data_IF_757431998849
#
_entry.id   IF_757431998849
#
_cell.length_a   1.000
_cell.length_b   1.000
_cell.length_c   1.000
_cell.angle_alpha   90.00
_cell.angle_beta   90.00
_cell.angle_gamma   90.00
#
_symmetry.space_group_name_H-M   'P 1'
#
loop_
_entity.id
_entity.type
_entity.pdbx_description
1 polymer ?
#
# COMPACT_ATOMS: atom_id res chain seq x y z
N UNK A 1 -11.44 1.05 -13.54
CA UNK A 1 -10.64 1.18 -11.75
C UNK A 1 -9.92 2.33 -11.86
N UNK A 2 -9.06 2.62 -12.80
CA UNK A 2 -7.94 3.74 -12.98
C UNK A 2 -8.18 4.48 -14.36
N UNK A 3 -9.19 4.21 -14.87
CA UNK A 3 -9.57 4.91 -16.45
C UNK A 3 -9.39 6.30 -16.93
N UNK A 4 -9.00 7.52 -15.45
CA UNK A 4 -9.14 8.65 -15.64
C UNK A 4 -7.37 9.07 -15.43
N UNK A 5 -6.50 7.76 -14.55
CA UNK A 5 -5.01 8.38 -14.71
C UNK A 5 -4.25 7.96 -16.40
N UNK A 6 -3.20 9.91 -16.03
CA UNK A 6 -3.02 9.40 -17.38
C UNK A 6 -0.96 9.03 -17.05
N UNK A 7 -0.66 8.06 -18.03
CA UNK A 7 0.53 8.12 -17.66
C UNK A 7 1.82 8.83 -18.30
N UNK A 8 1.38 10.50 -18.85
CA UNK A 8 2.35 11.29 -19.08
C UNK A 8 2.81 12.40 -17.79
N UNK A 9 3.98 12.02 -18.32
CA UNK A 9 4.97 13.01 -17.19
C UNK A 9 5.16 12.42 -15.90
N UNK A 10 4.63 10.78 -15.90
CA UNK A 10 4.96 9.99 -14.07
C UNK A 10 6.04 9.34 -14.27
N UNK A 11 6.13 9.05 -15.53
CA UNK A 11 7.87 8.06 -15.83
C UNK A 11 8.89 8.05 -15.31
N UNK A 12 9.24 7.43 -14.71
CA UNK A 12 10.31 7.75 -13.41
C UNK A 12 10.25 8.27 -11.96
N UNK A 13 8.96 8.63 -12.23
CA UNK A 13 8.44 9.06 -10.93
C UNK A 13 7.89 8.09 -10.08
N UNK A 14 8.18 8.36 -8.91
CA UNK A 14 7.44 7.47 -7.62
C UNK A 14 6.12 7.85 -7.62
N UNK A 15 5.35 6.95 -7.79
CA UNK A 15 3.81 6.79 -7.49
C UNK A 15 2.94 5.93 -6.12
N UNK A 16 2.64 6.87 -5.32
CA UNK A 16 2.03 6.32 -3.91
C UNK A 16 0.85 5.54 -4.76
N UNK A 17 0.18 4.22 -4.35
CA UNK A 17 -0.74 3.90 -4.55
C UNK A 17 -1.70 3.61 -3.50
N UNK A 18 -2.75 4.30 -3.33
CA UNK A 18 -3.50 4.33 -1.99
C UNK A 18 -4.86 3.35 -2.21
N UNK A 19 -5.08 3.03 -3.31
CA UNK A 19 -6.08 2.61 -3.66
C UNK A 19 -6.42 1.49 -3.35
N UNK A 20 -7.76 0.57 -3.18
CA UNK A 20 -8.07 -0.56 -3.00
C UNK A 20 -9.50 -0.73 -3.92
N UNK A 21 -9.28 -2.21 -4.19
CA UNK A 21 -10.29 -2.63 -4.85
C UNK A 21 -11.31 -3.26 -4.02
N UNK A 22 -12.57 -2.75 -4.58
CA UNK A 22 -13.43 -3.76 -4.32
C UNK A 22 -14.87 -3.62 -5.17
N UNK A 23 -15.24 -5.54 -5.11
CA UNK A 23 -16.20 -5.41 -6.59
C UNK A 23 -17.37 -5.08 -6.67
N UNK A 24 -18.34 -4.90 -5.55
CA UNK A 24 -19.73 -4.01 -4.83
C UNK A 24 -19.49 -2.78 -5.39
N UNK A 25 -18.36 -1.89 -5.57
CA UNK A 25 -18.06 -0.43 -5.55
C UNK A 25 -18.00 -0.32 -7.09
N UNK A 26 -16.69 -1.13 -7.26
CA UNK A 26 -15.67 -1.10 -8.88
C UNK A 26 -16.14 -1.51 -9.51
N UNK A 27 -17.37 -2.74 -9.61
CA UNK A 27 -17.48 -4.03 -10.70
C UNK A 27 -16.36 -5.10 -10.68
N UNK A 28 -17.42 -6.13 -11.75
CA UNK A 28 -15.91 -7.32 -11.22
C UNK A 28 -14.88 -7.11 -12.76
N UNK A 29 -13.61 -7.19 -11.89
CA UNK A 29 -12.56 -7.42 -12.78
C UNK A 29 -11.95 -9.19 -12.31
N UNK A 30 -12.07 -9.92 -13.48
CA UNK A 30 -11.71 -11.25 -13.42
C UNK A 30 -10.49 -11.60 -12.58
N UNK A 31 -9.79 -10.98 -13.24
CA UNK A 31 -8.00 -11.07 -13.03
C UNK A 31 -8.05 -10.50 -11.35
N UNK A 32 -8.80 -9.51 -10.81
CA UNK A 32 -8.97 -9.24 -9.40
C UNK A 32 -9.99 -10.03 -8.48
N UNK A 33 -10.54 -10.27 -8.69
CA UNK A 33 -11.76 -11.44 -8.16
C UNK A 33 -10.81 -12.44 -7.94
N UNK A 34 -10.11 -13.23 -8.88
CA UNK A 34 -9.50 -14.35 -8.81
C UNK A 34 -8.44 -14.17 -8.01
N UNK A 35 -7.78 -13.23 -7.37
CA UNK A 35 -6.54 -13.15 -7.13
C UNK A 35 -5.18 -13.36 -7.75
N UNK A 36 -5.61 -13.25 -9.37
CA UNK A 36 -4.01 -13.76 -10.15
C UNK A 36 -3.33 -11.96 -9.98
N UNK A 37 -3.74 -11.40 -10.00
CA UNK A 37 -3.13 -10.20 -9.77
C UNK A 37 -3.74 -9.13 -9.27
N UNK A 38 -2.81 -8.39 -8.72
CA UNK A 38 -3.25 -6.59 -7.32
C UNK A 38 -3.64 -5.44 -8.44
N UNK A 39 -4.48 -4.99 -7.63
CA UNK A 39 -4.83 -3.61 -8.30
C UNK A 39 -3.53 -2.50 -8.75
N UNK A 40 -2.48 -2.83 -7.61
CA UNK A 40 -1.29 -2.23 -8.04
C UNK A 40 -0.56 -2.63 -8.80
N UNK A 41 -0.54 -3.79 -9.51
CA UNK A 41 -0.20 -4.72 -10.85
C UNK A 41 -0.65 -4.14 -12.15
N UNK A 42 -2.24 -3.51 -11.98
CA UNK A 42 -2.80 -3.35 -13.04
C UNK A 42 -2.34 -1.77 -13.03
N UNK A 43 -2.44 -1.26 -12.08
CA UNK A 43 -2.03 0.10 -11.99
C UNK A 43 -0.52 0.87 -12.80
N UNK A 44 0.83 -0.34 -12.15
CA UNK A 44 2.05 -0.15 -13.23
C UNK A 44 1.93 -0.43 -14.08
N UNK A 45 0.86 -1.15 -15.17
CA UNK A 45 0.73 -1.25 -16.62
C UNK A 45 0.20 -0.58 -17.18
N UNK A 46 -0.60 0.41 -16.25
CA UNK A 46 -1.34 1.59 -16.94
C UNK A 46 -0.41 3.01 -17.36
N UNK A 47 0.36 2.68 -16.22
CA UNK A 47 1.55 3.91 -15.53
C UNK A 47 3.32 3.13 -15.94
N UNK A 48 3.42 2.92 -17.52
CA UNK A 48 5.12 2.53 -17.94
C UNK A 48 5.68 3.24 -17.55
N UNK A 49 6.93 3.07 -16.79
CA UNK A 49 8.06 3.36 -16.34
C UNK A 49 7.41 4.23 -14.97
N UNK A 50 6.66 4.14 -14.42
CA UNK A 50 6.52 4.96 -13.34
C UNK A 50 6.87 3.94 -11.64
N UNK A 51 7.29 4.35 -11.02
CA UNK A 51 7.90 3.57 -9.88
C UNK A 51 7.12 2.88 -8.47
N UNK A 52 6.46 2.48 -8.65
CA UNK A 52 4.72 2.14 -8.04
C UNK A 52 5.25 1.91 -6.25
N UNK A 53 4.23 2.25 -5.42
CA UNK A 53 4.93 1.70 -4.08
C UNK A 53 3.14 2.32 -3.66
N UNK A 54 2.74 0.88 -3.18
CA UNK A 54 1.47 0.56 -2.63
C UNK A 54 1.51 0.87 -1.42
N UNK A 55 0.57 1.87 -0.36
CA UNK A 55 1.07 2.31 0.57
C UNK A 55 -0.28 3.35 1.60
N UNK A 56 -0.41 3.25 2.35
CA UNK A 56 -1.53 3.67 3.18
C UNK A 56 -3.03 3.36 2.84
N UNK A 57 -3.23 2.01 1.82
CA UNK A 57 -4.58 1.59 1.35
C UNK A 57 -4.72 0.73 2.67
N UNK A 58 -4.36 0.58 3.44
CA UNK A 58 -4.73 -0.53 4.66
C UNK A 58 -4.67 -0.23 5.87
N UNK A 59 -4.73 1.58 6.15
CA UNK A 59 -4.71 2.43 7.65
C UNK A 59 -6.36 3.05 6.95
N UNK A 60 -7.07 3.44 8.27
CA UNK A 60 -8.38 3.95 8.06
C UNK A 60 -7.57 5.25 7.89
N UNK A 61 -8.74 6.51 7.32
CA UNK A 61 -8.21 7.40 7.03
C UNK A 61 -8.00 8.17 8.44
N UNK A 62 -9.15 8.05 9.24
CA UNK A 62 -9.34 8.15 11.02
C UNK A 62 -8.49 8.26 11.49
N UNK A 63 -7.75 6.95 11.50
CA UNK A 63 -6.38 6.90 12.39
C UNK A 63 -5.27 7.22 11.37
N UNK A 64 -5.05 7.17 10.15
CA UNK A 64 -4.15 8.61 9.71
C UNK A 64 -4.38 9.97 10.11
N UNK A 65 -5.28 10.36 10.23
CA UNK A 65 -5.74 11.62 10.95
C UNK A 65 -5.23 11.92 12.35
N UNK A 66 -6.26 10.43 13.34
CA UNK A 66 -5.74 11.36 14.66
C UNK A 66 -5.00 10.72 15.25
N UNK A 67 -4.37 9.23 15.04
CA UNK A 67 -2.99 8.39 15.45
C UNK A 67 -1.41 8.96 15.21
N UNK A 68 -1.33 10.02 14.66
CA UNK A 68 -0.04 10.97 14.31
C UNK A 68 0.74 10.74 15.47
N UNK A 69 1.54 9.98 14.91
CA UNK A 69 2.89 9.68 16.43
C UNK A 69 2.56 9.12 17.65
N UNK A 70 1.09 8.65 17.41
CA UNK A 70 1.15 7.69 18.53
C UNK A 70 1.84 6.27 18.87
N UNK A 71 2.18 5.91 20.25
CA UNK A 71 2.19 4.41 20.39
C UNK A 71 1.19 3.49 20.17
N UNK A 72 1.53 2.21 19.89
CA UNK A 72 0.57 0.45 20.39
C UNK A 72 1.75 0.12 21.02
N UNK A 73 1.64 -0.62 22.09
CA UNK A 73 2.63 -1.40 22.46
C UNK A 73 4.08 -0.83 22.64
N UNK A 74 4.29 0.20 22.81
CA UNK A 74 5.59 1.05 23.03
C UNK A 74 6.24 1.08 21.34
N UNK A 75 5.49 0.95 20.32
CA UNK A 75 6.13 1.50 19.01
C UNK A 75 4.84 2.34 18.19
N UNK A 76 5.27 2.74 17.10
CA UNK A 76 4.34 3.36 16.26
C UNK A 76 3.08 2.51 15.22
N UNK A 77 2.45 2.99 15.24
CA UNK A 77 1.58 1.99 14.59
C UNK A 77 2.48 1.40 12.60
N UNK A 78 2.47 0.56 12.29
CA UNK A 78 2.92 0.18 11.18
C UNK A 78 2.03 0.44 9.45
N UNK A 79 2.70 0.89 9.24
CA UNK A 79 1.78 0.83 7.44
C UNK A 79 2.52 -0.17 6.14
N UNK A 80 1.75 -0.86 6.26
CA UNK A 80 2.24 -1.75 4.96
C UNK A 80 2.87 -1.33 3.89
N UNK A 81 4.01 -1.44 2.96
CA UNK A 81 4.21 -0.85 1.96
C UNK A 81 4.89 -2.36 0.61
N UNK A 82 4.41 -1.84 -0.37
CA UNK A 82 4.67 -3.40 -1.35
C UNK A 82 5.35 -2.69 -2.28
N UNK A 83 6.19 -2.78 -3.40
CA UNK A 83 6.60 -2.13 -4.21
C UNK A 83 8.08 -3.26 -4.73
N UNK A 84 8.94 -2.66 -6.13
CA UNK A 84 9.34 -3.56 -6.48
C UNK A 84 10.47 -2.24 -6.59
N UNK A 85 10.80 -1.25 -6.86
CA UNK A 85 11.44 -0.53 -6.59
C UNK A 85 12.19 -0.03 -5.38
N UNK A 86 13.81 -0.90 -4.98
CA UNK A 86 13.92 -0.48 -3.02
C UNK A 86 13.97 0.59 -3.08
N UNK A 87 14.91 1.71 -3.84
CA UNK A 87 14.98 2.94 -3.58
C UNK A 87 13.52 4.18 -3.33
N UNK A 88 12.45 3.30 -3.84
CA UNK A 88 11.09 4.20 -4.04
C UNK A 88 10.70 3.63 -2.93
N UNK A 89 10.80 2.38 -2.45
CA UNK A 89 10.06 2.13 -0.72
C UNK A 89 11.43 2.85 -0.02
N UNK A 90 12.15 3.30 0.29
CA UNK A 90 12.94 3.94 1.13
C UNK A 90 12.61 5.24 1.00
N UNK A 91 12.16 5.80 -0.06
CA UNK A 91 11.69 7.34 -0.27
C UNK A 91 10.13 7.50 0.72
N UNK A 92 9.30 6.45 0.49
CA UNK A 92 7.54 6.24 1.01
C UNK A 92 8.13 5.70 2.34
N UNK A 93 9.17 4.93 2.68
CA UNK A 93 9.29 4.72 4.38
C UNK A 93 9.49 6.04 4.66
N UNK A 94 10.73 6.67 4.22
CA UNK A 94 11.05 7.94 4.63
C UNK A 94 9.66 9.07 4.92
N UNK A 95 9.04 9.30 4.06
CA UNK A 95 7.70 10.49 4.27
C UNK A 95 7.00 9.59 5.61
N UNK A 96 6.67 8.25 5.83
CA UNK A 96 5.81 7.48 6.08
C UNK A 96 6.54 8.18 7.75
N UNK A 97 7.67 7.56 8.13
CA UNK A 97 8.65 8.40 9.58
C UNK A 97 8.46 9.91 9.52
N UNK A 98 8.28 10.64 8.87
CA UNK A 98 8.04 12.13 8.95
C UNK A 98 6.21 12.28 9.49
N UNK A 99 5.55 11.48 9.23
CA UNK A 99 4.37 11.68 9.08
C UNK A 99 3.81 11.69 10.83
N UNK A 100 4.54 10.02 11.13
CA UNK A 100 4.39 9.87 12.12
C UNK A 100 4.05 8.43 12.57
N UNK A 101 4.25 7.45 11.34
CA UNK A 101 4.41 6.07 11.81
C UNK A 101 5.40 5.14 11.44
N UNK A 102 5.05 4.37 10.51
CA UNK A 102 6.86 3.22 11.27
C UNK A 102 6.17 2.57 9.67
N UNK A 103 7.15 2.56 8.50
CA UNK A 103 6.99 1.44 7.01
C UNK A 103 7.25 0.52 7.42
N UNK A 104 6.52 -0.59 7.22
CA UNK A 104 7.05 -2.37 7.13
C UNK A 104 6.77 -2.99 5.74
N UNK A 105 8.06 -2.96 5.26
CA UNK A 105 7.99 -3.54 3.92
C UNK A 105 7.60 -5.44 3.60
N UNK A 106 6.51 -4.88 3.20
CA UNK A 106 5.79 -6.60 2.66
C UNK A 106 6.10 -7.10 1.71
N UNK A 107 7.02 -6.83 0.88
CA UNK A 107 7.79 -7.28 0.04
C UNK A 107 7.32 -6.74 -1.69
N UNK A 108 7.59 -7.09 -2.82
CA UNK A 108 6.94 -7.11 -4.01
C UNK A 108 5.92 -6.45 -3.79
N UNK A 109 5.49 -6.04 -5.30
CA UNK A 109 4.34 -5.47 -5.68
C UNK A 109 3.05 -6.34 -5.52
N UNK A 110 3.64 -7.21 -6.32
CA UNK A 110 2.76 -8.34 -6.80
C UNK A 110 2.28 -9.38 -5.08
N UNK A 111 3.04 -10.00 -4.64
CA UNK A 111 3.48 -10.99 -3.23
C UNK A 111 2.92 -9.78 -2.05
N UNK A 112 3.43 -8.90 -2.03
CA UNK A 112 3.49 -8.00 -0.81
C UNK A 112 1.93 -7.31 -0.91
N UNK A 113 1.47 -6.93 -2.19
CA UNK A 113 0.35 -6.14 -2.03
C UNK A 113 -0.53 -7.16 -1.43
N UNK A 114 -0.96 -8.54 -2.02
CA UNK A 114 -2.05 -9.41 -1.14
C UNK A 114 -2.04 -9.51 0.00
N UNK A 115 -0.93 -9.18 0.74
CA UNK A 115 -0.75 -9.54 2.43
C UNK A 115 -1.26 -8.14 3.15
N UNK A 116 -1.69 -6.94 2.50
CA UNK A 116 -2.35 -5.43 3.16
C UNK A 116 -3.52 -5.31 2.26
N UNK A 117 -4.14 -6.02 1.06
CA UNK A 117 -5.19 -5.51 0.58
C UNK A 117 -6.47 -6.09 1.47
N UNK A 118 -7.88 -5.00 1.04
CA UNK A 118 -8.94 -5.70 2.21
C UNK A 118 -9.14 -6.95 1.94
N UNK A 119 -9.88 -7.16 3.28
CA UNK A 119 -10.36 -8.73 3.54
C UNK A 119 -9.08 -9.54 4.41
N UNK A 120 -7.54 -8.85 4.59
CA UNK A 120 -6.22 -9.43 5.12
C UNK A 120 -6.66 -8.92 6.35
N UNK A 121 -5.51 -9.95 7.80
CA UNK A 121 -5.54 -9.43 9.07
C UNK A 121 -4.67 -8.40 8.78
N UNK A 122 -3.82 -7.36 8.10
CA UNK A 122 -3.13 -6.47 8.14
C UNK A 122 -4.23 -4.86 7.70
N UNK A 123 -5.45 -5.34 7.22
CA UNK A 123 -6.15 -4.29 6.78
C UNK A 123 -7.20 -3.61 7.79
N UNK A 124 -6.99 -2.04 8.24
CA UNK A 124 -7.66 -1.56 9.39
C UNK A 124 -6.95 -1.28 10.52
N UNK A 125 -5.99 -2.51 10.94
CA UNK A 125 -5.88 -3.34 12.11
C UNK A 125 -5.24 -2.32 13.30
N UNK A 126 -4.47 -1.18 12.48
CA UNK A 126 -3.50 -0.09 13.48
C UNK A 126 -2.19 -0.97 14.25
N UNK A 127 -2.13 -1.92 13.93
CA UNK A 127 -0.96 -2.77 14.50
C UNK A 127 0.22 -2.12 14.95
N UNK A 128 1.01 -2.06 16.22
CA UNK A 128 2.31 -1.78 16.23
C UNK A 128 3.43 -2.38 14.91
N UNK A 129 4.53 -1.74 14.77
CA UNK A 129 5.13 -2.16 13.91
C UNK A 129 5.98 -3.65 13.63
N UNK A 130 5.86 -4.07 15.17
CA UNK A 130 6.73 -5.47 14.36
C UNK A 130 5.69 -6.47 14.51
N UNK A 131 4.32 -6.29 15.37
CA UNK A 131 3.44 -7.53 15.25
C UNK A 131 2.40 -7.44 13.34
N UNK A 132 2.93 -6.33 12.50
CA UNK A 132 2.45 -6.24 11.36
C UNK A 132 3.60 -6.83 10.64
N UNK A 133 4.90 -6.78 11.54
CA UNK A 133 6.14 -7.38 10.47
C UNK A 133 6.25 -9.02 10.89
N UNK A 134 5.50 -9.48 11.55
CA UNK A 134 5.04 -10.57 12.04
C UNK A 134 3.85 -11.23 10.71
N UNK A 135 2.89 -10.48 10.70
CA UNK A 135 2.10 -10.75 9.91
C UNK A 135 2.43 -10.70 8.25
N UNK A 136 3.20 -10.03 7.82
CA UNK A 136 3.57 -9.56 6.58
C UNK A 136 4.63 -10.21 5.79
N UNK A 137 5.75 -10.88 6.59
CA UNK A 137 6.52 -11.83 6.73
C UNK A 137 6.68 -12.73 5.91
#
# INVERSE_FOLDING_TARGET
MFADVSADGLAGKIVIDTANYYPERDGHFTELDSDDRTSSEVLAEQLPGARIVKAFNAIQWTSLRDKVGEYVGGQRIGIPISGDDPQAKRVVAGLIGQIGFEAVDAGPLAEGGRKHQPGTDCYTADLPADELRAKVA
#
